data_IF_743564301760
#
_entry.id   IF_743564301760
#
_cell.length_a   1.000
_cell.length_b   1.000
_cell.length_c   1.000
_cell.angle_alpha   90.00
_cell.angle_beta   90.00
_cell.angle_gamma   90.00
#
_symmetry.space_group_name_H-M   'P 1'
#
loop_
_entity.id
_entity.type
_entity.pdbx_description
1 polymer ?
#
# COMPACT_ATOMS: atom_id res chain seq x y z
N UNK A 1 19.54 25.22 -2.49
CA UNK A 1 18.48 24.27 -3.40
C UNK A 1 16.63 24.47 -1.94
N UNK A 2 16.11 24.89 -2.63
CA UNK A 2 15.09 24.86 -2.15
C UNK A 2 13.87 23.51 -2.40
N UNK A 3 13.26 23.07 -1.17
CA UNK A 3 12.41 22.09 -1.80
C UNK A 3 11.30 21.48 -0.71
N UNK A 4 10.03 21.71 -1.23
CA UNK A 4 8.75 21.67 -0.49
C UNK A 4 8.33 20.49 -1.50
N UNK A 5 7.81 19.64 0.02
CA UNK A 5 7.20 18.68 -0.52
C UNK A 5 5.57 17.96 0.57
N UNK A 6 4.73 17.67 -0.48
CA UNK A 6 3.41 17.41 -0.41
C UNK A 6 3.28 16.06 -0.30
N UNK A 7 2.25 15.54 0.53
CA UNK A 7 1.88 13.79 0.59
C UNK A 7 0.43 13.65 1.13
N UNK A 8 0.13 12.88 0.25
CA UNK A 8 -1.46 13.04 0.66
C UNK A 8 -1.92 11.54 0.55
N UNK A 9 -2.85 10.39 1.18
CA UNK A 9 -3.05 9.68 1.14
C UNK A 9 -5.01 9.76 0.58
N UNK A 10 -5.15 10.12 -1.05
CA UNK A 10 -6.67 9.82 -1.51
C UNK A 10 -7.64 8.97 -0.45
N UNK A 11 -8.64 9.60 -0.79
CA UNK A 11 -9.81 8.15 -0.47
C UNK A 11 -9.87 6.86 -1.16
N UNK A 12 -9.24 6.93 -2.55
CA UNK A 12 -9.09 5.43 -3.32
C UNK A 12 -8.17 5.56 -4.20
N UNK A 13 -7.40 4.60 -3.83
CA UNK A 13 -6.03 4.76 -4.66
C UNK A 13 -4.49 4.81 -4.36
N UNK A 14 -3.47 4.42 -4.61
CA UNK A 14 -2.21 4.99 -4.06
C UNK A 14 -1.75 5.76 -3.14
N UNK A 15 -0.81 6.42 -2.47
CA UNK A 15 -0.41 7.57 -2.22
C UNK A 15 0.32 8.21 -2.85
N UNK A 16 -0.23 9.70 -2.74
CA UNK A 16 0.77 10.64 -4.08
C UNK A 16 1.62 11.61 -3.48
N UNK A 17 2.61 11.92 -3.92
CA UNK A 17 3.40 13.18 -3.27
C UNK A 17 3.87 13.77 -4.92
N UNK A 18 3.86 15.29 -4.43
CA UNK A 18 3.84 16.11 -4.75
C UNK A 18 5.30 16.68 -4.23
N UNK A 19 6.54 17.22 -5.33
CA UNK A 19 7.40 17.82 -5.07
C UNK A 19 7.49 18.99 -5.76
N UNK A 20 8.36 20.21 -5.43
CA UNK A 20 7.95 21.44 -5.75
C UNK A 20 9.64 21.83 -5.58
N UNK A 21 10.24 21.68 -6.71
CA UNK A 21 12.13 21.44 -6.15
C UNK A 21 12.45 23.04 -7.37
N UNK A 22 13.42 23.57 -6.62
CA UNK A 22 14.06 24.62 -7.55
C UNK A 22 15.82 23.93 -8.56
N UNK A 23 15.51 24.26 -10.11
CA UNK A 23 16.11 23.17 -10.50
C UNK A 23 17.19 24.94 -11.42
N UNK A 24 18.59 25.06 -11.20
CA UNK A 24 19.20 26.16 -11.55
C UNK A 24 17.94 27.54 -11.99
N UNK A 25 17.86 28.22 -12.73
CA UNK A 25 16.82 29.23 -12.49
C UNK A 25 15.46 29.29 -12.97
N UNK A 26 14.85 27.53 -12.82
CA UNK A 26 13.51 27.26 -12.62
C UNK A 26 12.87 26.46 -11.72
N UNK A 27 11.81 26.20 -11.29
CA UNK A 27 11.11 25.18 -10.85
C UNK A 27 10.52 24.02 -11.70
N UNK A 28 10.38 23.33 -10.70
CA UNK A 28 9.75 21.84 -11.51
C UNK A 28 8.91 21.45 -10.20
N UNK A 29 7.60 20.68 -10.59
CA UNK A 29 6.78 20.54 -9.84
C UNK A 29 6.77 18.70 -10.65
N UNK A 30 7.32 18.30 -9.67
CA UNK A 30 7.15 16.30 -10.15
C UNK A 30 6.03 15.62 -9.02
N UNK A 31 5.08 15.05 -9.68
CA UNK A 31 4.27 14.09 -9.47
C UNK A 31 4.79 12.81 -9.07
N UNK A 32 4.33 12.39 -8.24
CA UNK A 32 4.62 10.96 -8.03
C UNK A 32 3.83 10.02 -7.39
N UNK A 33 3.87 8.66 -7.81
CA UNK A 33 2.92 7.62 -7.57
C UNK A 33 3.97 6.70 -6.19
N UNK A 34 3.05 5.96 -4.93
CA UNK A 34 3.78 5.31 -4.36
C UNK A 34 3.58 4.04 -4.80
N UNK A 35 4.04 3.06 -5.50
CA UNK A 35 4.05 1.38 -6.21
C UNK A 35 3.66 0.21 -5.35
N UNK A 36 4.04 0.53 -4.06
CA UNK A 36 4.59 -0.46 -2.86
C UNK A 36 6.13 -0.41 -2.79
N UNK A 37 6.92 0.09 -3.30
CA UNK A 37 8.07 -0.26 -3.05
C UNK A 37 8.81 1.10 -2.95
N UNK A 38 8.71 2.20 -4.50
CA UNK A 38 9.60 3.32 -4.81
C UNK A 38 8.56 4.17 -5.10
N UNK A 39 8.68 5.69 -5.08
CA UNK A 39 7.87 7.11 -5.94
C UNK A 39 8.25 6.69 -6.69
N UNK A 40 6.80 6.60 -7.82
CA UNK A 40 7.15 6.50 -9.24
C UNK A 40 6.76 7.87 -9.76
N UNK A 41 7.79 8.46 -10.86
CA UNK A 41 7.23 9.34 -11.19
C UNK A 41 5.76 9.49 -12.58
N UNK A 42 4.93 10.17 -12.70
CA UNK A 42 4.14 10.44 -12.62
C UNK A 42 3.28 11.46 -13.77
N UNK A 43 4.39 12.52 -13.26
CA UNK A 43 4.08 13.50 -14.20
C UNK A 43 5.44 14.94 -13.58
N UNK A 44 5.72 15.71 -14.75
CA UNK A 44 7.07 16.23 -14.83
C UNK A 44 6.30 17.69 -15.61
N UNK A 45 6.52 19.09 -14.95
CA UNK A 45 6.13 20.29 -15.24
C UNK A 45 7.23 21.29 -14.50
N UNK A 46 7.85 22.21 -15.79
CA UNK A 46 8.63 22.92 -15.22
C UNK A 46 7.85 24.47 -14.99
N UNK A 47 7.60 25.21 -14.17
CA UNK A 47 7.03 26.46 -13.58
C UNK A 47 7.50 27.65 -13.14
N UNK A 48 7.08 28.48 -13.23
CA UNK A 48 7.20 29.86 -12.83
C UNK A 48 6.99 30.10 -11.31
N UNK A 49 7.62 30.85 -10.52
CA UNK A 49 7.31 31.60 -9.18
C UNK A 49 6.69 30.63 -8.03
N UNK A 50 6.93 29.68 -7.89
CA UNK A 50 6.08 29.04 -6.96
C UNK A 50 5.90 29.57 -5.29
N UNK A 51 4.77 29.85 -5.07
CA UNK A 51 4.58 30.04 -3.86
C UNK A 51 4.25 28.77 -3.13
N UNK A 52 4.38 28.31 -1.87
CA UNK A 52 3.87 27.54 -0.72
C UNK A 52 4.10 28.40 0.58
N UNK A 53 2.66 28.12 0.92
CA UNK A 53 2.57 28.53 2.50
C UNK A 53 2.21 27.67 3.03
N UNK A 54 2.76 26.96 4.45
CA UNK A 54 2.08 25.77 5.46
C UNK A 54 2.26 26.27 6.50
N UNK A 55 2.04 26.26 7.84
CA UNK A 55 2.18 26.94 8.89
C UNK A 55 1.93 25.58 9.89
N UNK A 56 1.77 24.27 8.91
CA UNK A 56 1.43 22.86 9.71
C UNK A 56 2.78 22.02 9.72
N UNK A 57 3.12 21.23 10.41
CA UNK A 57 4.14 20.23 10.28
C UNK A 57 3.59 19.24 9.55
N UNK A 58 4.93 18.70 8.89
CA UNK A 58 4.73 17.76 8.17
C UNK A 58 4.65 16.58 8.83
N UNK A 59 3.02 15.91 9.18
CA UNK A 59 2.96 14.39 9.97
C UNK A 59 2.51 13.10 9.23
N UNK A 60 2.44 13.53 7.73
CA UNK A 60 2.22 12.42 7.06
C UNK A 60 3.46 11.46 6.96
N UNK A 61 4.19 10.28 6.89
CA UNK A 61 5.07 9.81 6.71
C UNK A 61 5.39 9.01 5.35
N UNK A 62 6.48 8.92 4.86
CA UNK A 62 6.38 8.01 3.89
C UNK A 62 6.18 6.51 4.27
N UNK A 63 5.23 6.20 3.57
CA UNK A 63 4.88 5.08 3.67
C UNK A 63 5.66 3.26 3.83
N UNK A 64 5.57 2.58 4.74
CA UNK A 64 6.08 1.43 4.61
C UNK A 64 5.96 0.44 3.26
N UNK A 65 7.26 0.06 2.98
CA UNK A 65 7.62 -0.86 1.68
C UNK A 65 6.44 -2.18 1.81
N UNK A 66 6.20 -2.86 0.96
CA UNK A 66 4.96 -3.87 0.58
C UNK A 66 6.31 -5.35 1.92
N UNK A 67 7.45 -5.08 1.11
CA UNK A 67 8.13 -6.30 1.90
C UNK A 67 8.07 -5.57 3.55
N UNK A 68 8.13 -4.70 4.07
CA UNK A 68 8.04 -4.18 5.09
C UNK A 68 6.90 -5.10 5.58
N UNK A 69 5.65 -4.72 5.04
CA UNK A 69 4.23 -4.77 5.35
C UNK A 69 4.71 -6.45 5.43
N UNK A 70 4.61 -7.26 4.50
CA UNK A 70 4.85 -8.48 4.63
C UNK A 70 5.93 -9.23 5.64
N UNK A 71 6.99 -8.56 5.91
CA UNK A 71 7.57 -9.69 7.23
C UNK A 71 6.89 -9.18 8.25
N UNK A 72 6.27 -8.34 8.35
CA UNK A 72 5.45 -7.84 9.39
C UNK A 72 4.34 -9.05 9.97
N UNK A 73 3.45 -9.21 8.74
CA UNK A 73 2.63 -10.58 9.01
C UNK A 73 2.79 -12.17 9.29
N UNK A 74 4.24 -12.22 8.85
CA UNK A 74 4.74 -13.38 8.39
C UNK A 74 5.28 -14.38 9.65
N UNK A 75 5.35 -13.59 10.88
CA UNK A 75 5.43 -15.06 12.12
C UNK A 75 4.18 -14.62 12.78
N UNK A 76 3.08 -13.77 12.37
CA UNK A 76 1.93 -13.73 13.45
C UNK A 76 0.72 -15.02 12.83
N UNK A 77 0.44 -15.65 11.77
CA UNK A 77 -0.49 -16.45 11.64
C UNK A 77 -0.59 -17.37 12.82
N UNK A 78 0.17 -18.09 13.78
CA UNK A 78 0.27 -19.04 14.10
C UNK A 78 -0.09 -18.83 15.86
N UNK A 79 -0.63 -16.77 15.77
CA UNK A 79 -1.28 -16.64 17.40
C UNK A 79 -2.54 -16.67 17.62
N UNK A 80 -3.06 -15.79 18.70
CA UNK A 80 -4.58 -16.21 18.69
C UNK A 80 -5.15 -15.21 17.89
N UNK A 81 -4.49 -14.05 17.58
CA UNK A 81 -4.91 -12.79 16.09
C UNK A 81 -4.12 -12.86 15.59
N UNK A 82 -4.00 -13.19 14.27
CA UNK A 82 -3.45 -13.24 13.40
C UNK A 82 -2.93 -11.95 12.60
N UNK A 83 -2.07 -11.09 12.26
CA UNK A 83 -2.30 -10.10 11.30
C UNK A 83 -2.17 -10.64 10.13
N UNK A 84 -3.00 -9.69 9.53
CA UNK A 84 -3.18 -9.58 7.57
C UNK A 84 -3.26 -8.12 7.09
N UNK A 85 -2.46 -8.33 6.07
CA UNK A 85 -2.74 -7.22 4.95
C UNK A 85 -4.23 -6.95 4.43
N UNK A 86 -4.55 -5.68 4.69
CA UNK A 86 -6.25 -5.72 4.04
C UNK A 86 -6.01 -4.61 2.95
N UNK A 87 -6.56 -4.71 1.84
CA UNK A 87 -6.72 -3.57 0.67
C UNK A 87 -8.39 -3.21 1.01
N UNK A 88 -8.34 -1.58 1.56
CA UNK A 88 -9.33 -0.47 2.16
C UNK A 88 -10.68 -0.96 0.83
N UNK A 89 -11.41 -1.97 -0.08
CA UNK A 89 -11.79 -2.18 -0.93
C UNK A 89 -13.72 -2.11 -0.56
N UNK A 90 -14.38 -2.01 -0.86
CA UNK A 90 -15.90 -2.29 -0.75
C UNK A 90 -15.99 -3.46 -0.78
N UNK A 91 -15.44 -4.68 -0.91
CA UNK A 91 -15.09 -6.01 -0.78
C UNK A 91 -13.58 -6.10 -0.27
N UNK A 92 -13.04 -6.38 0.84
CA UNK A 92 -12.23 -6.39 1.45
C UNK A 92 -11.20 -7.39 0.92
N UNK A 93 -10.32 -7.40 0.34
CA UNK A 93 -9.21 -7.98 -0.18
C UNK A 93 -7.72 -8.29 1.02
N UNK A 94 -8.17 -9.87 1.54
CA UNK A 94 -6.91 -9.85 2.65
C UNK A 94 -6.06 -10.85 1.95
N UNK A 95 -4.64 -10.62 2.59
CA UNK A 95 -3.76 -11.41 1.92
C UNK A 95 -3.10 -11.56 3.71
N UNK A 96 -2.49 -12.56 3.65
CA UNK A 96 -1.89 -13.25 5.06
C UNK A 96 -0.72 -14.30 4.50
N UNK A 97 0.22 -14.03 5.75
CA UNK A 97 1.56 -14.52 5.25
C UNK A 97 1.17 -16.36 6.46
N UNK A 98 1.05 -18.02 5.72
CA UNK A 98 1.49 -18.93 5.94
C UNK A 98 2.36 -19.82 5.38
N UNK A 99 3.17 -20.40 6.76
CA UNK A 99 4.26 -21.46 5.85
C UNK A 99 5.25 -20.41 4.86
N UNK A 100 5.63 -19.81 5.34
CA UNK A 100 6.09 -18.55 4.47
C UNK A 100 6.23 -18.16 2.90
N UNK A 101 4.81 -18.30 2.61
CA UNK A 101 3.79 -17.85 1.44
C UNK A 101 2.97 -17.08 1.84
N UNK A 102 2.81 -15.94 0.94
CA UNK A 102 1.90 -14.90 0.49
C UNK A 102 0.02 -15.62 0.14
N UNK A 103 -0.72 -15.63 0.82
CA UNK A 103 -1.89 -16.31 0.42
C UNK A 103 -2.80 -14.90 0.26
N UNK A 104 -3.48 -14.61 -0.92
CA UNK A 104 -5.27 -13.65 -0.76
C UNK A 104 -6.21 -14.13 -0.70
N UNK A 105 -7.15 -13.94 -0.14
CA UNK A 105 -8.90 -14.08 0.02
C UNK A 105 -9.32 -12.93 -0.17
N UNK A 106 -10.33 -12.87 -1.25
CA UNK A 106 -11.46 -12.15 -1.32
C UNK A 106 -13.13 -12.60 -2.01
N UNK A 107 -14.55 -12.02 -1.23
CA UNK A 107 -15.37 -12.33 -1.98
C UNK A 107 -15.53 -13.59 -3.00
N UNK A 108 -14.75 -12.74 -4.02
CA UNK A 108 -14.98 -13.54 -5.21
C UNK A 108 -13.49 -14.72 -5.49
N UNK A 109 -13.10 -14.78 -4.80
CA UNK A 109 -12.15 -16.36 -4.78
C UNK A 109 -12.66 -16.71 -3.30
N UNK A 110 -13.16 -17.84 -3.15
CA UNK A 110 -13.74 -18.64 -1.62
C UNK A 110 -13.04 -19.90 -1.66
N UNK A 111 -11.60 -19.47 -1.96
CA UNK A 111 -10.43 -19.92 -1.67
C UNK A 111 -9.22 -19.33 -1.70
N UNK A 112 -8.49 -19.85 -0.91
CA UNK A 112 -7.02 -19.60 -0.64
C UNK A 112 -6.09 -19.24 -1.87
N UNK A 113 -5.85 -18.25 -2.55
CA UNK A 113 -5.01 -18.43 -3.62
C UNK A 113 -3.72 -18.19 -3.24
N UNK A 114 -2.57 -18.52 -3.67
CA UNK A 114 -1.40 -18.03 -3.56
C UNK A 114 -1.30 -16.74 -4.38
N UNK A 115 -0.61 -16.04 -3.78
CA UNK A 115 -0.14 -14.43 -4.84
C UNK A 115 1.00 -14.76 -4.92
N UNK A 116 0.93 -14.18 -6.62
CA UNK A 116 2.61 -13.98 -6.66
C UNK A 116 2.75 -12.18 -6.62
N UNK A 117 4.23 -11.67 -6.97
CA UNK A 117 4.75 -10.39 -6.77
C UNK A 117 3.76 -9.36 -7.63
N UNK A 118 3.77 -10.31 -9.20
CA UNK A 118 2.92 -9.63 -9.83
C UNK A 118 1.31 -9.08 -9.76
N UNK A 119 0.73 -10.10 -9.20
CA UNK A 119 -0.55 -9.90 -8.98
C UNK A 119 -0.80 -8.84 -7.69
N UNK A 120 0.67 -8.98 -6.73
CA UNK A 120 0.14 -8.05 -5.43
C UNK A 120 0.55 -6.68 -5.61
N UNK A 121 1.68 -6.38 -7.17
CA UNK A 121 1.85 -5.37 -7.45
C UNK A 121 0.52 -4.36 -8.20
N UNK A 122 0.01 -5.71 -8.89
CA UNK A 122 -1.07 -4.59 -9.74
C UNK A 122 -2.26 -4.86 -8.26
N UNK A 123 -2.71 -5.43 -7.77
CA UNK A 123 -3.64 -4.78 -6.31
C UNK A 123 -2.59 -3.51 -5.46
N UNK A 124 -1.89 -3.32 -5.75
CA UNK A 124 -1.58 -1.92 -5.03
C UNK A 124 -1.61 -1.00 -5.73
N UNK A 125 -1.44 -0.93 -7.38
CA UNK A 125 -1.32 -0.38 -8.30
C UNK A 125 -3.02 0.67 -8.31
N UNK A 126 -4.06 -0.28 -7.88
CA UNK A 126 -5.54 -0.16 -8.00
C UNK A 126 -6.08 0.15 -7.08
N UNK A 127 -5.31 -0.05 -5.57
CA UNK A 127 -6.08 -0.13 -4.25
C UNK A 127 -5.14 0.51 -3.58
N UNK A 128 -4.23 1.17 -3.69
CA UNK A 128 -2.99 1.53 -2.83
C UNK A 128 -2.81 0.34 -1.59
N UNK A 129 -1.53 0.94 -0.83
CA UNK A 129 -0.95 -0.20 -0.18
C UNK A 129 -1.91 -0.42 1.10
N UNK A 130 -2.12 -1.67 1.10
CA UNK A 130 -2.37 -2.36 2.53
C UNK A 130 -2.54 -1.92 3.06
N UNK A 131 -3.08 -1.77 4.47
CA UNK A 131 -2.96 -1.85 5.75
C UNK A 131 -2.77 -2.78 6.36
N UNK A 132 -1.92 -2.88 7.59
CA UNK A 132 -1.85 -3.92 8.71
C UNK A 132 -3.22 -4.33 9.65
N UNK A 133 -3.84 -5.02 9.70
CA UNK A 133 -4.80 -5.42 10.61
C UNK A 133 -5.03 -6.59 11.07
N UNK A 134 -5.67 -7.12 12.25
CA UNK A 134 -5.89 -8.17 12.54
C UNK A 134 -6.94 -8.72 11.82
N UNK A 135 -6.54 -10.19 11.89
CA UNK A 135 -7.61 -10.82 11.16
C UNK A 135 -9.05 -10.67 11.68
N UNK A 136 -9.14 -10.80 13.16
CA UNK A 136 -11.03 -10.74 14.25
C UNK A 136 -11.00 -9.47 13.41
N UNK A 137 -10.50 -8.12 13.29
CA UNK A 137 -11.29 -7.06 12.06
C UNK A 137 -11.96 -7.26 10.96
N UNK A 138 -11.42 -8.21 10.51
CA UNK A 138 -11.80 -8.34 8.96
C UNK A 138 -13.14 -9.00 9.02
N UNK A 139 -13.61 -9.16 7.38
CA UNK A 139 -15.08 -9.64 7.51
C UNK A 139 -14.72 -11.83 7.32
N UNK A 140 -13.60 -11.99 7.34
CA UNK A 140 -13.03 -13.51 7.62
C UNK A 140 -12.37 -13.89 8.67
N UNK A 141 -12.78 -15.07 8.68
CA UNK A 141 -12.65 -16.17 9.49
C UNK A 141 -11.02 -16.68 9.11
N UNK A 142 -10.10 -17.50 10.50
CA UNK A 142 -9.36 -18.45 10.34
C UNK A 142 -9.46 -19.49 9.61
N UNK A 143 -10.83 -20.28 9.78
CA UNK A 143 -11.21 -21.26 9.84
C UNK A 143 -11.21 -21.68 7.90
N UNK A 144 -12.19 -20.38 7.86
CA UNK A 144 -12.39 -19.99 6.14
C UNK A 144 -11.21 -19.85 5.32
N UNK A 145 -9.65 -19.18 6.00
CA UNK A 145 -8.67 -19.28 4.74
C UNK A 145 -8.31 -20.53 5.06
N UNK A 146 -8.31 -21.07 6.17
CA UNK A 146 -7.38 -22.86 6.31
C UNK A 146 -8.11 -24.00 5.07
N UNK A 147 -9.88 -23.66 5.25
CA UNK A 147 -10.13 -24.70 3.96
C UNK A 147 -10.02 -24.53 2.57
N UNK A 148 -9.54 -23.44 2.34
CA UNK A 148 -9.55 -23.53 0.81
C UNK A 148 -7.90 -24.32 0.92
N UNK A 149 -7.10 -25.27 1.05
CA UNK A 149 -6.02 -25.64 0.86
C UNK A 149 -6.55 -26.54 -0.69
N UNK A 150 -6.00 -26.99 -1.12
CA UNK A 150 -5.78 -28.18 -2.20
C UNK A 150 -6.96 -29.20 -2.20
N UNK A 151 -7.92 -29.15 -2.69
CA UNK A 151 -8.78 -30.19 -2.97
C UNK A 151 -7.77 -31.36 -3.48
N UNK A 152 -7.72 -32.78 -2.94
CA UNK A 152 -7.06 -34.05 -4.08
C UNK A 152 -7.89 -33.80 -5.03
#
# INVERSE_FOLDING_TARGET
>A
MSETVLQWTPEQGPRRKLTLKQIEDSWVRIETVWDGQQWRETGYEQIEDPTVHTDLPNTNPTPPTIETLCTRIHHTWQTENPQVLQFNTEQPIVIAATDSKLRYYSQRSTHWQPIDDTTLRRLIRKHGVPAVTSLADTPYSRTQLEQGGPGE
#
